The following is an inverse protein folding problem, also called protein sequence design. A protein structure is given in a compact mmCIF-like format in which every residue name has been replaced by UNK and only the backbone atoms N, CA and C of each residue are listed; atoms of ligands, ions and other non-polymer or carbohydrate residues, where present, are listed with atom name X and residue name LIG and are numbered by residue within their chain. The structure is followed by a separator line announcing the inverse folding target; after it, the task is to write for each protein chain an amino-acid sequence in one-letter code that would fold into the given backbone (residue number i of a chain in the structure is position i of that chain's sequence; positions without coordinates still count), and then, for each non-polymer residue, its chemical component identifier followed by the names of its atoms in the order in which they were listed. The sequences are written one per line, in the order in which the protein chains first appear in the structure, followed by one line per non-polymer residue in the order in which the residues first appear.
data_IF_497405491117
#
_entry.id   IF_497405491117
#
_cell.length_a   1.000
_cell.length_b   1.000
_cell.length_c   1.000
_cell.angle_alpha   90.00
_cell.angle_beta   90.00
_cell.angle_gamma   90.00
#
_symmetry.space_group_name_H-M   'P 1'
#
loop_
_entity.id
_entity.type
_entity.pdbx_description
1 polymer ?
#
# COMPACT_ATOMS: atom_id res chain seq x y z
N UNK A 1 -6.13 7.10 -14.17
CA UNK A 1 -4.96 7.74 -14.15
C UNK A 1 -4.23 8.61 -12.95
N UNK A 2 -5.37 8.85 -12.10
CA UNK A 2 -5.07 9.65 -10.78
C UNK A 2 -5.17 8.93 -9.63
N UNK A 3 -5.12 7.41 -10.01
CA UNK A 3 -4.81 6.97 -8.07
C UNK A 3 -3.43 7.43 -7.61
N UNK A 4 -2.46 7.09 -8.70
CA UNK A 4 -1.16 7.27 -8.08
C UNK A 4 -0.75 9.12 -7.80
N UNK A 5 -1.28 9.66 -8.33
CA UNK A 5 -0.94 11.52 -8.10
C UNK A 5 -1.27 11.96 -6.78
N UNK A 6 -1.94 11.38 -5.80
CA UNK A 6 -2.74 12.15 -5.31
C UNK A 6 -1.46 11.13 -3.30
N UNK A 7 -1.20 10.36 -3.35
CA UNK A 7 0.01 9.89 -2.36
C UNK A 7 1.08 10.84 -2.36
N UNK A 8 1.48 11.51 -3.34
CA UNK A 8 3.00 12.45 -3.01
C UNK A 8 3.00 13.61 -2.63
N UNK A 9 1.73 14.15 -2.99
CA UNK A 9 1.41 15.41 -2.92
C UNK A 9 0.71 16.23 -1.99
N UNK A 10 -0.35 14.93 -1.08
CA UNK A 10 -1.30 15.56 0.02
C UNK A 10 -1.29 15.03 1.09
N UNK A 11 -0.42 13.60 0.98
CA UNK A 11 -0.49 13.04 2.46
C UNK A 11 1.06 12.76 3.14
N UNK A 12 1.02 12.81 4.02
CA UNK A 12 2.16 12.37 5.02
C UNK A 12 2.17 12.04 6.48
N UNK A 13 3.10 10.85 6.79
CA UNK A 13 3.14 10.56 8.27
C UNK A 13 4.38 11.16 8.63
N UNK A 14 4.74 11.73 9.68
CA UNK A 14 5.81 12.25 10.35
C UNK A 14 5.84 11.90 12.09
N UNK A 15 6.83 11.02 12.38
CA UNK A 15 7.20 10.70 13.48
C UNK A 15 8.37 11.18 14.48
N UNK A 16 8.09 12.19 15.27
CA UNK A 16 8.94 12.49 16.15
C UNK A 16 9.86 11.94 16.64
N UNK A 17 11.42 11.86 16.84
CA UNK A 17 12.49 11.42 17.40
C UNK A 17 12.09 11.02 18.99
N UNK A 18 12.28 9.82 19.21
CA UNK A 18 12.31 9.02 20.77
C UNK A 18 13.64 9.88 20.86
N UNK A 19 13.70 10.45 22.44
CA UNK A 19 14.80 10.42 23.05
C UNK A 19 14.93 9.37 23.87
N UNK A 20 15.63 8.48 23.86
CA UNK A 20 15.98 7.56 24.71
C UNK A 20 16.76 7.64 25.44
N UNK A 21 16.61 8.04 27.03
CA UNK A 21 16.71 8.25 28.28
C UNK A 21 15.83 7.04 29.39
N UNK A 22 16.73 6.85 30.48
CA UNK A 22 16.37 5.83 31.03
C UNK A 22 14.40 5.24 31.52
N UNK A 23 14.06 6.51 30.70
CA UNK A 23 12.22 6.06 30.58
C UNK A 23 11.79 6.57 29.52
N UNK A 24 11.42 4.99 29.47
CA UNK A 24 10.31 4.61 28.41
C UNK A 24 9.52 5.68 27.94
N UNK A 25 9.92 6.34 26.75
CA UNK A 25 9.16 7.66 25.99
C UNK A 25 8.36 7.16 24.72
N UNK A 26 6.67 7.35 24.96
CA UNK A 26 5.92 6.73 23.67
C UNK A 26 6.63 8.11 22.56
N UNK A 27 6.27 7.19 21.05
CA UNK A 27 6.34 7.81 19.76
C UNK A 27 4.91 8.98 19.81
N UNK A 28 5.24 10.33 19.61
CA UNK A 28 4.11 11.15 18.73
C UNK A 28 4.28 11.29 17.18
N UNK A 29 2.89 10.57 17.01
CA UNK A 29 2.53 10.27 15.14
C UNK A 29 1.88 11.50 15.01
N UNK A 30 2.09 12.07 13.84
CA UNK A 30 1.17 12.82 13.38
C UNK A 30 0.70 12.33 11.76
N UNK A 31 -0.53 12.42 11.63
CA UNK A 31 -1.03 12.13 10.21
C UNK A 31 -1.87 13.59 9.32
N UNK A 32 -1.23 13.65 8.36
CA UNK A 32 -1.59 14.84 7.38
C UNK A 32 -2.13 13.73 6.54
N UNK A 33 -3.60 14.84 5.72
CA UNK A 33 -4.43 14.17 5.09
C UNK A 33 -5.11 15.32 4.00
N UNK A 34 -5.44 15.60 3.02
CA UNK A 34 -5.66 16.06 2.01
C UNK A 34 -6.86 16.00 1.35
N UNK A 35 -8.41 15.89 2.22
CA UNK A 35 -9.56 15.54 1.76
C UNK A 35 -10.53 16.50 1.10
N UNK A 36 -11.15 16.35 0.18
CA UNK A 36 -12.43 17.42 -0.29
C UNK A 36 -13.11 17.90 0.61
N UNK A 37 -13.18 19.35 0.68
CA UNK A 37 -13.21 20.00 1.68
C UNK A 37 -15.40 20.45 1.65
N UNK A 38 -15.64 20.37 2.81
CA UNK A 38 -17.56 20.48 2.56
C UNK A 38 -17.35 21.77 2.54
N UNK A 39 -19.07 22.00 1.64
CA UNK A 39 -19.71 22.96 0.98
C UNK A 39 -20.47 23.13 1.93
N UNK A 40 -21.64 24.79 1.60
CA UNK A 40 -22.43 25.40 2.35
C UNK A 40 -23.65 24.38 2.92
N UNK A 41 -23.80 23.42 1.82
CA UNK A 41 -25.13 22.45 1.56
C UNK A 41 -24.18 21.22 2.12
N UNK A 42 -23.67 20.60 1.78
CA UNK A 42 -23.13 19.33 1.76
C UNK A 42 -21.78 18.96 2.99
N UNK A 43 -21.92 18.20 3.95
CA UNK A 43 -20.68 18.09 4.16
C UNK A 43 -19.61 17.13 3.70
N UNK A 44 -18.26 17.30 4.50
CA UNK A 44 -17.04 16.57 3.64
C UNK A 44 -17.44 14.67 3.39
N UNK A 45 -17.78 14.56 2.19
CA UNK A 45 -18.26 13.07 1.77
C UNK A 45 -16.86 12.72 1.43
N UNK A 46 -16.15 11.99 2.00
CA UNK A 46 -15.81 10.94 1.68
C UNK A 46 -15.23 10.16 -0.03
N UNK A 47 -14.32 10.60 -0.74
CA UNK A 47 -14.93 9.20 -2.18
C UNK A 47 -13.76 8.05 -1.24
N UNK A 48 -14.55 6.56 -1.84
CA UNK A 48 -13.57 5.50 -1.99
C UNK A 48 -11.84 5.54 -1.90
N UNK A 49 -11.58 6.22 -2.65
CA UNK A 49 -10.00 6.56 -3.02
C UNK A 49 -9.75 7.26 -1.35
N UNK A 50 -10.18 8.27 -1.13
CA UNK A 50 -10.18 9.11 0.04
C UNK A 50 -10.21 8.47 1.15
N UNK A 51 -10.69 7.60 1.41
CA UNK A 51 -10.81 5.97 2.59
C UNK A 51 -9.79 5.50 2.69
N UNK A 52 -9.27 4.81 1.30
CA UNK A 52 -8.06 4.28 1.26
C UNK A 52 -7.13 5.29 1.22
N UNK A 53 -7.03 5.87 1.03
CA UNK A 53 -5.18 7.01 1.56
C UNK A 53 -5.73 7.17 2.63
N UNK A 54 -6.58 7.42 3.32
CA UNK A 54 -7.08 7.70 4.87
C UNK A 54 -6.21 6.11 5.60
N UNK A 55 -6.67 4.99 5.17
CA UNK A 55 -6.22 3.52 5.68
C UNK A 55 -4.74 3.73 5.20
N UNK A 56 -4.36 4.01 4.29
CA UNK A 56 -2.88 3.91 4.21
C UNK A 56 -1.81 5.05 5.38
N UNK A 57 -2.47 5.51 5.02
CA UNK A 57 -1.41 7.03 6.09
C UNK A 57 -1.61 6.40 7.32
N UNK A 58 -2.84 5.78 7.69
CA UNK A 58 -2.85 5.43 9.46
C UNK A 58 -2.08 3.82 9.09
N UNK A 59 -2.30 3.16 8.44
CA UNK A 59 -1.30 2.05 8.83
C UNK A 59 0.24 2.63 8.73
N UNK A 60 0.85 3.37 8.33
CA UNK A 60 1.98 4.09 9.17
C UNK A 60 2.06 4.83 9.92
N UNK A 61 0.94 5.17 10.76
CA UNK A 61 1.05 5.92 11.50
C UNK A 61 0.75 4.99 12.71
N UNK A 62 0.22 3.85 12.31
CA UNK A 62 0.29 2.21 13.48
C UNK A 62 1.39 1.99 13.74
N UNK A 63 2.43 1.84 12.48
CA UNK A 63 3.87 1.35 12.68
C UNK A 63 4.77 2.15 13.69
N UNK A 64 4.61 4.09 13.39
CA UNK A 64 4.73 4.29 14.45
C UNK A 64 4.44 4.33 16.12
N UNK A 65 2.99 4.16 16.12
CA UNK A 65 2.40 4.29 17.43
C UNK A 65 3.02 3.06 18.14
N UNK A 66 3.33 1.78 17.91
CA UNK A 66 3.15 0.71 17.72
C UNK A 66 5.01 0.48 18.66
N UNK A 67 5.50 1.21 17.85
CA UNK A 67 6.85 0.69 17.63
C UNK A 67 7.61 1.01 19.61
N UNK A 68 8.01 -0.20 19.54
CA UNK A 68 9.22 -0.99 20.97
C UNK A 68 10.37 -1.53 20.64
N UNK A 69 11.18 -0.12 19.84
CA UNK A 69 12.19 -0.60 19.80
C UNK A 69 12.96 0.17 21.05
N UNK A 70 14.38 -0.17 21.08
CA UNK A 70 15.45 0.28 21.80
C UNK A 70 15.93 1.76 21.32
N UNK A 71 16.51 1.26 20.04
CA UNK A 71 16.78 3.11 19.39
C UNK A 71 15.85 3.43 18.13
N UNK A 72 15.77 4.43 18.91
CA UNK A 72 14.79 5.13 17.80
C UNK A 72 14.90 5.40 16.61
N UNK A 73 16.05 5.28 15.91
CA UNK A 73 16.70 5.04 14.61
C UNK A 73 16.44 3.79 13.78
N UNK A 74 15.93 2.93 14.82
CA UNK A 74 15.29 1.79 14.29
C UNK A 74 14.24 1.60 14.76
N UNK A 75 13.13 2.64 14.89
CA UNK A 75 11.31 3.03 15.37
C UNK A 75 10.97 3.01 14.06
N UNK A 76 9.38 2.32 13.83
CA UNK A 76 8.56 2.39 13.46
C UNK A 76 8.81 1.99 11.68
N UNK A 77 8.84 3.49 10.82
CA UNK A 77 8.74 3.27 9.63
C UNK A 77 10.38 3.47 8.77
N UNK A 78 11.01 3.51 10.26
CA UNK A 78 12.61 3.35 10.10
C UNK A 78 13.27 2.00 9.35
N UNK A 79 12.39 1.01 8.70
CA UNK A 79 12.61 0.07 8.29
C UNK A 79 13.40 -0.20 6.44
N UNK A 80 13.60 -1.49 6.11
CA UNK A 80 14.20 -1.30 4.86
C UNK A 80 12.75 -1.24 3.69
N UNK A 81 13.43 -0.41 2.45
CA UNK A 81 12.59 0.00 1.70
C UNK A 81 11.35 -0.42 0.93
N UNK A 82 11.21 -1.93 0.94
CA UNK A 82 10.35 -2.94 0.49
C UNK A 82 9.33 -3.40 1.96
N UNK A 83 9.70 -3.18 2.44
CA UNK A 83 9.07 -3.56 3.86
C UNK A 83 7.91 -2.05 4.33
N UNK A 84 8.51 -0.92 3.94
CA UNK A 84 7.89 0.09 5.05
C UNK A 84 6.41 0.15 4.12
N UNK A 85 5.69 -0.41 3.69
CA UNK A 85 4.31 -0.05 2.58
C UNK A 85 3.77 -1.47 3.42
N UNK A 86 4.12 -2.40 4.05
CA UNK A 86 3.01 -3.43 4.03
C UNK A 86 2.32 -3.19 5.04
N UNK A 87 2.38 -1.80 5.99
CA UNK A 87 1.15 -1.97 7.66
C UNK A 87 0.28 -0.93 6.59
N UNK A 88 0.70 -0.19 5.51
CA UNK A 88 -0.03 1.17 4.89
C UNK A 88 -1.56 -0.29 4.27
N UNK A 89 -0.57 -0.52 3.10
CA UNK A 89 -1.33 -1.04 2.01
C UNK A 89 -2.10 -2.35 2.96
N UNK A 90 -1.71 -2.82 4.06
CA UNK A 90 -2.85 -4.03 4.34
C UNK A 90 -3.48 -3.28 5.38
N UNK A 91 -3.74 -1.69 5.53
CA UNK A 91 -5.11 -1.09 5.79
C UNK A 91 -6.05 -1.14 5.23
N UNK A 92 -5.42 -0.73 3.92
CA UNK A 92 -6.28 -0.43 2.51
C UNK A 92 -7.58 -1.86 2.41
N UNK A 93 -6.84 -3.03 2.41
CA UNK A 93 -7.55 -3.98 2.44
C UNK A 93 -9.21 -3.70 3.12
N UNK A 94 -9.56 -2.94 4.27
CA UNK A 94 -10.38 -2.84 5.22
C UNK A 94 -11.55 -2.07 4.13
N UNK A 95 -10.87 -1.20 3.37
CA UNK A 95 -11.91 -0.03 2.99
C UNK A 95 -12.89 -1.16 1.81
N UNK A 96 -12.64 -1.85 1.20
CA UNK A 96 -13.36 -3.03 0.93
C UNK A 96 -14.08 -4.38 1.43
N UNK A 97 -14.02 -4.07 3.15
CA UNK A 97 -14.73 -5.48 3.61
C UNK A 97 -16.05 -4.83 4.26
N UNK A 98 -17.30 -5.41 4.36
CA UNK A 98 -18.08 -5.04 4.52
C UNK A 98 -18.76 -4.98 6.00
N UNK A 99 -17.22 -6.02 6.79
CA UNK A 99 -17.74 -6.06 8.41
C UNK A 99 -16.75 -4.26 8.82
N UNK A 100 -16.25 -4.25 8.26
CA UNK A 100 -15.32 -2.51 8.31
C UNK A 100 -15.99 -1.64 8.01
N UNK A 101 -17.08 -1.63 6.91
CA UNK A 101 -17.42 -0.55 6.27
C UNK A 101 -18.84 -0.05 6.67
N UNK A 102 -19.68 -1.38 7.56
CA UNK A 102 -20.65 -1.32 8.22
C UNK A 102 -20.54 -0.62 9.86
N UNK A 103 -19.09 -0.37 10.02
CA UNK A 103 -19.12 0.30 11.78
C UNK A 103 -18.74 1.95 11.09
N UNK A 104 -19.32 2.42 10.21
CA UNK A 104 -19.10 3.98 9.57
C UNK A 104 -19.75 4.41 8.85
N UNK A 105 -20.35 3.42 7.69
CA UNK A 105 -20.63 3.74 6.05
C UNK A 105 -22.09 4.12 6.43
N UNK A 106 -22.41 5.51 6.81
CA UNK A 106 -23.53 5.58 7.10
C UNK A 106 -24.11 6.55 6.41
N UNK A 107 -25.55 6.72 5.84
CA UNK A 107 -26.05 7.63 4.98
C UNK A 107 -26.12 8.65 6.03
N UNK A 108 -25.51 10.33 5.75
CA UNK A 108 -25.40 11.28 6.42
C UNK A 108 -25.98 12.12 7.38
N UNK A 109 -27.58 11.64 6.11
CA UNK A 109 -28.76 12.26 6.84
C UNK A 109 -29.96 11.75 7.24
N UNK A 110 -29.69 9.94 7.12
CA UNK A 110 -30.59 8.91 7.43
C UNK A 110 -30.09 8.40 8.37
N UNK A 111 -28.71 7.92 8.48
CA UNK A 111 -28.07 6.96 9.15
C UNK A 111 -28.20 5.18 9.23
N UNK A 112 -28.78 5.20 7.58
CA UNK A 112 -28.76 4.06 7.30
C UNK A 112 -27.15 3.37 6.76
N UNK A 113 -26.97 1.92 6.78
CA UNK A 113 -25.87 1.28 6.45
C UNK A 113 -26.02 1.44 4.73
N UNK A 114 -24.73 1.77 4.65
CA UNK A 114 -24.58 1.66 2.69
C UNK A 114 -24.68 -0.22 2.73
N UNK A 115 -25.94 -0.07 1.49
CA UNK A 115 -26.69 -0.80 1.31
C UNK A 115 -25.39 -2.20 0.52
N UNK A 116 -25.54 -3.30 0.67
CA UNK A 116 -24.28 -4.82 0.17
C UNK A 116 -24.22 -4.63 -0.81
N UNK A 117 -24.91 -3.99 -2.13
CA UNK A 117 -25.07 -4.42 -3.38
C UNK A 117 -24.26 -3.41 -3.69
N UNK A 118 -23.99 -2.26 -3.09
CA UNK A 118 -22.80 -1.38 -3.77
C UNK A 118 -21.55 -1.55 -2.88
N UNK A 119 -21.47 -2.08 -1.99
CA UNK A 119 -20.36 -3.02 -1.41
C UNK A 119 -19.41 -4.13 -2.08
N UNK A 120 -20.56 -4.82 -2.75
CA UNK A 120 -20.57 -6.24 -4.13
C UNK A 120 -19.82 -5.30 -5.00
N UNK A 121 -20.46 -4.31 -5.46
CA UNK A 121 -20.34 -3.24 -7.09
C UNK A 121 -18.55 -2.59 -6.42
N UNK A 122 -18.73 -2.27 -5.52
CA UNK A 122 -17.38 -1.55 -5.06
C UNK A 122 -15.94 -2.97 -5.05
N UNK A 123 -16.45 -4.20 -4.67
CA UNK A 123 -15.40 -5.15 -4.87
C UNK A 123 -14.95 -5.32 -6.34
N UNK A 124 -15.83 -5.80 -7.02
CA UNK A 124 -15.89 -6.33 -8.62
C UNK A 124 -15.68 -5.04 -9.35
N UNK A 125 -15.69 -3.69 -9.15
CA UNK A 125 -14.93 -2.70 -9.69
C UNK A 125 -13.49 -2.62 -9.58
N UNK A 126 -13.51 -3.06 -8.45
CA UNK A 126 -11.92 -2.88 -7.70
C UNK A 126 -11.30 -4.43 -9.07
N UNK A 127 -11.62 -4.66 -9.21
CA UNK A 127 -10.70 -6.11 -9.95
C UNK A 127 -11.26 -5.70 -11.89
N UNK A 128 -11.78 -4.65 -12.09
CA UNK A 128 -11.60 -4.13 -13.30
C UNK A 128 -10.27 -3.89 -13.82
N UNK A 129 -9.77 -4.21 -14.73
CA UNK A 129 -8.51 -4.33 -15.67
C UNK A 129 -7.51 -4.38 -14.62
N UNK A 130 -7.51 -5.23 -13.63
CA UNK A 130 -6.38 -5.64 -12.59
C UNK A 130 -5.12 -5.78 -13.00
N UNK A 131 -4.89 -6.87 -13.74
CA UNK A 131 -3.91 -7.18 -14.62
C UNK A 131 -3.41 -5.97 -15.24
N UNK A 132 -4.04 -5.53 -16.53
CA UNK A 132 -3.45 -4.02 -16.54
C UNK A 132 -2.82 -3.03 -15.58
N UNK A 133 -3.48 -2.90 -14.37
CA UNK A 133 -2.61 -1.77 -13.40
C UNK A 133 -1.77 -2.48 -12.65
N UNK A 134 -1.39 -4.05 -12.60
CA UNK A 134 -0.57 -4.71 -12.58
C UNK A 134 0.65 -4.38 -13.20
N UNK A 135 0.37 -4.94 -14.67
CA UNK A 135 1.23 -4.52 -15.49
C UNK A 135 1.92 -3.40 -15.59
N UNK A 136 1.19 -2.44 -15.64
CA UNK A 136 1.82 -1.30 -15.32
C UNK A 136 2.61 -0.64 -13.92
N UNK A 137 2.45 -1.20 -13.03
CA UNK A 137 3.07 -0.96 -11.91
C UNK A 137 4.28 -1.84 -11.95
N UNK A 138 4.08 -2.92 -12.58
CA UNK A 138 5.87 -3.53 -13.23
C UNK A 138 6.22 -2.83 -13.97
N UNK A 139 5.64 -1.74 -15.01
CA UNK A 139 6.60 -1.34 -16.06
C UNK A 139 7.46 -0.12 -15.43
N UNK A 140 6.70 0.77 -14.18
CA UNK A 140 7.56 1.57 -13.42
C UNK A 140 8.73 1.03 -13.07
N UNK A 141 8.50 0.00 -11.89
CA UNK A 141 9.52 -0.84 -11.13
C UNK A 141 10.81 -0.96 -12.80
N UNK A 142 10.64 -1.35 -13.59
CA UNK A 142 11.12 -1.33 -14.74
C UNK A 142 12.24 -0.28 -15.44
N UNK A 143 11.46 0.73 -15.10
CA UNK A 143 12.12 1.98 -15.63
C UNK A 143 12.73 2.50 -14.40
N UNK A 144 12.67 2.48 -13.47
CA UNK A 144 13.05 2.72 -12.61
C UNK A 144 14.26 2.15 -12.43
N UNK A 145 14.30 0.66 -12.19
CA UNK A 145 15.97 0.14 -12.53
C UNK A 145 16.52 0.17 -13.75
N UNK A 146 15.83 0.25 -14.74
CA UNK A 146 16.28 0.72 -16.13
C UNK A 146 17.28 2.27 -16.08
N UNK A 147 17.21 3.29 -15.05
CA UNK A 147 17.81 4.56 -14.79
C UNK A 147 19.28 3.56 -13.62
N UNK A 148 18.73 3.52 -12.81
CA UNK A 148 19.26 3.20 -11.74
C UNK A 148 20.73 1.93 -11.77
N UNK A 149 20.54 1.02 -12.47
CA UNK A 149 21.38 0.28 -12.67
C UNK A 149 22.67 0.35 -13.49
N UNK A 150 22.24 1.53 -14.22
CA UNK A 150 23.26 2.03 -15.41
C UNK A 150 25.06 2.65 -14.51
N UNK A 151 26.04 2.02 -14.73
CA UNK A 151 26.83 3.14 -14.16
C UNK A 151 27.56 4.15 -14.80
N UNK A 152 26.80 4.67 -15.64
CA UNK A 152 27.78 5.77 -16.18
C UNK A 152 26.24 6.82 -16.61
N UNK A 153 26.35 8.09 -16.76
CA UNK A 153 25.69 9.30 -16.27
C UNK A 153 24.32 9.13 -17.92
N UNK A 154 23.38 9.21 -17.97
CA UNK A 154 21.86 8.97 -18.85
C UNK A 154 21.96 10.44 -19.46
N UNK A 155 22.60 9.90 -21.24
CA UNK A 155 22.59 11.15 -22.37
C UNK A 155 22.11 10.72 -23.14
N UNK A 156 20.78 9.94 -23.34
CA UNK A 156 19.82 9.59 -24.04
C UNK A 156 18.63 10.02 -24.12
N UNK A 157 18.18 9.96 -25.76
CA UNK A 157 16.48 10.64 -25.27
C UNK A 157 15.74 9.93 -24.48
N UNK A 158 14.89 10.98 -23.54
CA UNK A 158 14.04 9.93 -22.13
C UNK A 158 12.81 9.72 -22.73
N UNK A 159 12.28 9.76 -23.75
CA UNK A 159 11.17 9.09 -24.40
C UNK A 159 11.55 7.68 -25.31
N UNK A 160 12.80 7.84 -25.86
CA UNK A 160 13.11 6.63 -26.41
C UNK A 160 14.05 5.61 -25.49
N UNK A 161 14.37 6.10 -24.21
CA UNK A 161 14.96 5.12 -22.96
C UNK A 161 13.31 4.32 -22.39
N UNK A 162 12.63 5.40 -22.12
CA UNK A 162 11.33 4.74 -21.61
C UNK A 162 10.80 3.86 -22.56
N UNK A 163 10.60 3.95 -23.61
CA UNK A 163 9.79 3.41 -24.64
C UNK A 163 10.58 1.75 -24.65
N UNK A 164 11.96 2.19 -24.73
CA UNK A 164 12.87 0.68 -24.65
C UNK A 164 12.99 -0.19 -23.00
N UNK A 165 12.60 0.60 -22.16
CA UNK A 165 12.66 -0.21 -20.79
C UNK A 165 11.17 -0.91 -20.75
N UNK A 166 10.23 -0.19 -21.42
CA UNK A 166 9.22 -1.22 -21.17
C UNK A 166 8.58 -1.75 -22.39
N UNK A 167 9.25 -1.91 -23.42
CA UNK A 167 9.16 -3.22 -24.52
C UNK A 167 8.78 -4.54 -23.84
N UNK A 168 8.95 -4.96 -23.12
CA UNK A 168 8.46 -6.31 -22.74
C UNK A 168 7.05 -6.40 -22.39
N UNK A 169 6.97 -5.42 -21.18
CA UNK A 169 5.69 -5.01 -20.62
C UNK A 169 4.48 -4.33 -21.11
N UNK A 170 4.84 -3.48 -21.87
CA UNK A 170 3.87 -2.79 -22.95
C UNK A 170 3.04 -3.44 -23.85
N UNK A 171 1.47 -3.30 -23.27
CA UNK A 171 0.30 -3.96 -23.89
C UNK A 171 -0.72 -3.03 -24.46
N UNK A 172 -0.55 -1.94 -24.38
CA UNK A 172 -0.75 -0.69 -25.14
C UNK A 172 -0.08 -0.02 -26.49
N UNK A 173 -0.79 0.72 -27.56
CA UNK A 173 0.62 1.53 -27.92
C UNK A 173 0.89 2.53 -27.12
N UNK A 174 1.68 3.54 -27.08
CA UNK A 174 1.90 4.95 -26.33
C UNK A 174 1.29 5.58 -27.17
N UNK A 175 0.98 6.67 -26.38
CA UNK A 175 0.79 7.84 -26.91
C UNK A 175 1.77 8.81 -27.44
N UNK A 176 2.16 9.45 -28.22
CA UNK A 176 3.41 10.11 -28.68
C UNK A 176 3.51 11.30 -27.74
N UNK A 177 2.50 11.65 -27.16
CA UNK A 177 2.40 13.19 -26.32
C UNK A 177 2.69 12.98 -24.38
N UNK A 178 2.76 11.64 -24.13
CA UNK A 178 2.79 10.98 -23.31
C UNK A 178 4.70 10.47 -22.90
N UNK A 179 5.25 10.68 -21.41
CA UNK A 179 6.38 10.85 -20.81
C UNK A 179 6.37 10.83 -19.10
N UNK A 180 6.27 9.19 -18.94
CA UNK A 180 6.14 9.28 -17.53
C UNK A 180 7.41 9.73 -17.05
N UNK A 181 8.99 9.12 -17.05
CA UNK A 181 9.83 10.23 -16.92
C UNK A 181 10.04 11.34 -16.45
N UNK A 182 8.61 12.13 -17.15
CA UNK A 182 9.47 13.39 -16.55
C UNK A 182 8.55 13.73 -15.34
N UNK A 183 7.60 13.14 -15.46
CA UNK A 183 6.56 13.48 -13.78
C UNK A 183 6.89 12.56 -12.61
N UNK A 184 7.80 11.15 -13.03
CA UNK A 184 8.29 10.13 -12.18
C UNK A 184 9.00 10.56 -11.22
N UNK A 185 7.80 11.76 -9.79
CA UNK A 185 8.76 12.03 -8.83
C UNK A 185 9.09 11.03 -7.90
N UNK A 186 8.49 10.02 -7.84
CA UNK A 186 8.87 8.89 -6.72
C UNK A 186 10.43 8.66 -6.85
N UNK A 187 10.89 8.30 -8.03
CA UNK A 187 12.35 8.07 -8.35
C UNK A 187 13.24 8.84 -8.73
N UNK A 188 12.69 10.27 -9.02
CA UNK A 188 13.50 11.24 -9.36
C UNK A 188 13.49 12.07 -8.07
N UNK A 189 12.67 12.51 -7.40
CA UNK A 189 12.82 13.77 -6.04
C UNK A 189 12.23 12.88 -4.44
N UNK A 190 11.82 11.43 -4.65
CA UNK A 190 10.58 11.41 -3.72
C UNK A 190 11.56 10.41 -3.21
N UNK A 191 12.57 9.81 -3.25
CA UNK A 191 13.65 8.32 -2.36
C UNK A 191 13.27 6.92 -3.08
N UNK A 192 12.27 6.87 -4.01
CA UNK A 192 12.24 5.38 -4.18
C UNK A 192 12.99 4.95 -5.17
N UNK A 193 14.56 5.75 -5.78
CA UNK A 193 15.29 5.67 -6.58
C UNK A 193 15.80 4.22 -6.26
N UNK A 194 15.71 2.92 -7.29
CA UNK A 194 16.14 1.84 -7.71
C UNK A 194 14.96 1.03 -6.03
N UNK A 195 14.22 1.32 -5.53
CA UNK A 195 13.21 1.10 -4.83
C UNK A 195 11.86 0.85 -5.13
N UNK A 196 11.03 1.75 -5.78
CA UNK A 196 9.96 1.30 -6.68
C UNK A 196 9.34 0.35 -6.55
N UNK A 197 9.94 -1.37 -7.09
CA UNK A 197 9.22 -2.37 -6.92
C UNK A 197 8.73 -2.48 -5.67
N UNK A 198 9.19 -1.68 -4.42
CA UNK A 198 8.79 -2.12 -2.83
C UNK A 198 7.43 -1.70 -3.16
N UNK A 199 6.30 -0.97 -3.74
CA UNK A 199 5.12 -1.25 -3.94
C UNK A 199 4.61 -2.86 -4.19
N UNK A 200 4.91 -2.84 -5.23
CA UNK A 200 4.30 -4.47 -6.01
C UNK A 200 4.82 -5.28 -4.75
N UNK A 201 5.75 -5.32 -4.25
CA UNK A 201 6.26 -6.47 -3.45
C UNK A 201 5.77 -6.09 -2.06
N UNK A 202 5.45 -5.07 -1.29
CA UNK A 202 4.66 -5.00 -0.25
C UNK A 202 2.73 -5.63 -0.66
N UNK A 203 2.48 -5.33 -1.91
CA UNK A 203 0.85 -5.97 -2.26
C UNK A 203 1.06 -7.63 -2.04
N UNK A 204 2.06 -8.45 -2.10
CA UNK A 204 2.25 -9.32 -2.04
C UNK A 204 2.21 -9.86 -0.71
N UNK A 205 3.11 -8.92 0.29
CA UNK A 205 2.94 -9.50 1.52
C UNK A 205 1.57 -9.01 2.67
N UNK A 206 0.90 -7.94 2.36
CA UNK A 206 -0.39 -7.09 2.69
C UNK A 206 -1.28 -8.53 2.24
N UNK A 207 -1.40 -8.88 0.69
CA UNK A 207 -1.96 -9.60 0.42
C UNK A 207 -2.67 -10.78 1.11
N UNK A 208 -1.24 -11.40 1.59
CA UNK A 208 -1.18 -13.21 2.31
C UNK A 208 -1.42 -12.88 3.51
N UNK A 209 -0.65 -11.39 4.39
CA UNK A 209 -0.78 -11.63 5.81
C UNK A 209 -2.63 -10.94 5.73
N UNK A 210 -3.21 -10.48 4.82
CA UNK A 210 -4.89 -10.00 5.19
C UNK A 210 -5.82 -11.42 5.20
N UNK A 211 -5.08 -11.67 4.15
CA UNK A 211 -5.60 -13.44 3.69
C UNK A 211 -5.62 -14.35 5.21
N UNK A 212 -5.04 -13.78 6.06
CA UNK A 212 -4.66 -14.70 7.09
C UNK A 212 -5.73 -14.10 8.08
N UNK A 213 -5.85 -12.73 8.28
CA UNK A 213 -6.64 -12.46 8.72
C UNK A 213 -8.16 -12.43 8.78
N UNK A 214 -9.01 -12.75 7.11
CA UNK A 214 -9.85 -12.91 6.49
C UNK A 214 -10.13 -14.49 7.00
N UNK A 215 -9.36 -15.36 6.81
CA UNK A 215 -9.51 -17.15 7.41
C UNK A 215 -9.81 -16.95 8.83
N UNK A 216 -9.66 -16.08 9.64
CA UNK A 216 -9.41 -15.94 11.39
C UNK A 216 -10.66 -15.00 11.82
N UNK A 217 -10.91 -13.96 10.72
CA UNK A 217 -12.33 -13.43 10.96
C UNK A 217 -11.39 -11.92 11.28
N UNK A 218 -11.81 -10.42 10.80
CA UNK A 218 -10.76 -9.43 10.43
C UNK A 218 -10.85 -8.89 11.35
N UNK A 219 -11.44 -9.15 12.86
CA UNK A 219 -11.34 -8.31 13.96
C UNK A 219 -10.48 -9.34 14.98
N UNK A 220 -10.06 -10.06 14.37
CA UNK A 220 -9.74 -11.36 15.60
C UNK A 220 -8.44 -10.86 16.21
N UNK A 221 -8.67 -10.48 17.74
CA UNK A 221 -7.96 -9.48 18.67
C UNK A 221 -6.72 -10.33 18.69
N UNK A 222 -6.96 -11.67 18.93
CA UNK A 222 -5.53 -12.45 18.67
C UNK A 222 -4.73 -12.52 17.56
N UNK A 223 -4.66 -12.29 16.30
CA UNK A 223 -4.20 -12.19 15.24
C UNK A 223 -3.72 -11.13 14.85
N UNK A 224 -4.35 -9.97 14.70
CA UNK A 224 -4.16 -8.13 15.22
C UNK A 224 -3.07 -8.11 16.32
N UNK A 225 -3.10 -8.95 18.06
CA UNK A 225 -1.96 -8.72 18.48
C UNK A 225 -0.80 -9.29 18.29
N UNK A 226 -0.69 -10.52 17.59
CA UNK A 226 0.09 -11.29 16.24
C UNK A 226 1.30 -10.50 15.93
N UNK A 227 0.30 -10.06 14.67
CA UNK A 227 0.40 -9.08 13.65
C UNK A 227 1.47 -7.90 14.42
N UNK A 228 0.90 -6.64 15.48
CA UNK A 228 1.62 -5.48 16.30
C UNK A 228 2.74 -6.35 16.87
N UNK A 229 2.80 -7.51 17.71
CA UNK A 229 4.18 -7.62 18.25
C UNK A 229 5.46 -8.26 17.13
N UNK A 230 4.90 -8.96 16.50
CA UNK A 230 5.78 -9.55 15.25
C UNK A 230 6.13 -8.64 14.16
N UNK A 231 5.15 -7.88 13.85
CA UNK A 231 6.03 -6.72 12.92
C UNK A 231 6.01 -5.41 13.22
N UNK A 232 4.75 -4.77 13.34
CA UNK A 232 4.44 -3.01 13.79
C UNK A 232 5.63 -2.72 14.86
N UNK A 233 5.49 -3.38 16.19
CA UNK A 233 6.42 -3.10 17.23
C UNK A 233 8.07 -3.45 17.06
N UNK A 234 8.31 -3.81 15.89
CA UNK A 234 9.64 -4.29 15.76
C UNK A 234 10.54 -3.29 14.97
N UNK A 235 9.72 -2.37 14.09
CA UNK A 235 10.63 -1.41 13.31
C UNK A 235 11.89 -2.41 12.44
N UNK A 236 13.20 -1.63 12.59
CA UNK A 236 14.23 -2.12 11.69
C UNK A 236 15.08 -2.71 12.62
N UNK A 237 14.49 -3.55 13.75
CA UNK A 237 15.58 -4.31 14.64
C UNK A 237 15.81 -5.77 14.03
N UNK A 238 15.22 -6.17 13.06
CA UNK A 238 15.46 -7.62 12.46
C UNK A 238 15.50 -7.46 10.60
N UNK A 239 15.57 -8.49 10.32
CA UNK A 239 15.38 -8.42 8.81
C UNK A 239 13.79 -8.51 8.39
N UNK A 240 13.04 -8.28 7.56
CA UNK A 240 11.78 -8.08 7.19
C UNK A 240 11.12 -9.55 7.40
N UNK A 241 11.58 -10.40 6.20
CA UNK A 241 11.25 -11.46 5.91
C UNK A 241 11.40 -12.44 7.27
N UNK A 242 12.10 -11.59 8.12
CA UNK A 242 12.28 -12.78 9.65
C UNK A 242 11.14 -12.41 10.35
N UNK A 243 11.01 -11.32 10.57
CA UNK A 243 9.59 -10.68 11.07
C UNK A 243 8.52 -10.97 10.55
N UNK A 244 8.21 -11.43 9.30
CA UNK A 244 6.66 -11.67 8.41
C UNK A 244 6.94 -12.97 8.75
N UNK A 245 7.55 -13.97 8.75
CA UNK A 245 8.15 -15.37 9.29
C UNK A 245 7.28 -15.85 10.85
N UNK A 246 7.83 -14.73 11.47
CA UNK A 246 7.15 -15.03 13.12
C UNK A 246 5.84 -14.84 12.89
N UNK A 247 5.32 -13.59 12.32
CA UNK A 247 4.03 -13.51 12.35
C UNK A 247 3.20 -14.21 11.51
N UNK A 248 3.40 -14.72 9.97
CA UNK A 248 2.80 -15.97 9.20
C UNK A 248 2.83 -17.06 9.54
N UNK A 249 4.23 -17.73 10.23
CA UNK A 249 4.44 -19.21 9.97
C UNK A 249 5.08 -19.45 8.91
N UNK A 250 5.25 -18.73 7.82
CA UNK A 250 5.46 -19.02 6.55
C UNK A 250 6.03 -17.90 5.82
N UNK A 251 6.96 -17.88 4.87
CA UNK A 251 7.32 -16.75 4.00
C UNK A 251 5.70 -16.62 2.73
N UNK A 252 5.98 -15.30 2.56
CA UNK A 252 4.82 -14.91 1.75
C UNK A 252 4.30 -15.57 0.40
N UNK A 253 3.55 -15.89 -0.57
CA UNK A 253 3.36 -16.30 -1.48
C UNK A 253 2.66 -15.19 -2.39
N UNK A 254 2.87 -14.98 -3.84
CA UNK A 254 2.14 -14.61 -4.63
C UNK A 254 0.42 -14.98 -5.16
N UNK A 255 0.06 -16.03 -4.36
CA UNK A 255 -1.33 -16.44 -4.42
C UNK A 255 -2.56 -15.61 -3.83
N UNK A 256 -2.61 -15.10 -2.81
CA UNK A 256 -2.90 -14.33 -2.27
C UNK A 256 -3.24 -13.11 -2.57
N UNK A 257 -2.69 -12.02 -3.26
CA UNK A 257 -2.62 -11.13 -4.03
C UNK A 257 -3.20 -11.62 -5.64
N UNK A 258 -3.20 -12.56 -6.71
CA UNK A 258 -3.74 -13.25 -7.73
C UNK A 258 -5.03 -13.29 -7.29
N UNK A 259 -5.55 -14.06 -6.05
CA UNK A 259 -7.04 -14.36 -5.92
C UNK A 259 -6.86 -12.78 -5.56
N UNK A 260 -6.88 -11.86 -4.91
CA UNK A 260 -7.41 -10.76 -4.18
C UNK A 260 -8.11 -9.87 -6.09
N UNK A 261 -7.06 -9.87 -6.69
CA UNK A 261 -6.72 -8.90 -7.75
C UNK A 261 -8.17 -10.03 -9.03
N UNK A 262 -8.21 -11.11 -8.67
CA UNK A 262 -8.90 -11.80 -9.66
C UNK A 262 -8.05 -12.33 -10.77
N UNK A 263 -6.86 -12.25 -10.81
CA UNK A 263 -6.33 -12.96 -11.92
C UNK A 263 -6.01 -14.16 -11.71
N UNK A 264 -6.26 -14.74 -10.81
CA UNK A 264 -5.80 -16.20 -10.88
C UNK A 264 -6.91 -17.20 -11.39
N UNK A 265 -6.31 -17.73 -12.11
CA UNK A 265 -7.18 -19.22 -13.20
C UNK A 265 -7.89 -19.45 -11.66
N UNK A 266 -9.13 -20.29 -11.67
CA UNK A 266 -9.93 -20.92 -10.79
C UNK A 266 -10.25 -22.14 -11.02
N UNK A 267 -9.18 -22.61 -10.60
CA UNK A 267 -9.06 -24.14 -10.92
C UNK A 267 -10.46 -24.92 -10.59
N UNK A 268 -11.37 -24.81 -11.65
CA UNK A 268 -12.29 -25.76 -11.98
C UNK A 268 -11.85 -27.03 -11.70
N UNK A 269 -11.65 -27.76 -10.25
CA UNK A 269 -11.71 -29.22 -10.31
C UNK A 269 -13.28 -29.31 -11.11
N UNK A 270 -12.87 -29.76 -12.19
CA UNK A 270 -14.10 -30.59 -12.43
C UNK A 270 -13.43 -32.24 -12.12
N UNK A 271 -14.60 -32.34 -10.73
CA UNK A 271 -15.05 -33.74 -10.95
C UNK A 271 -15.41 -34.39 -11.88
N UNK A 272 -14.69 -35.57 -12.64
CA UNK A 272 -15.20 -36.42 -13.28
C UNK A 272 -15.65 -37.70 -12.77
#
# INVERSE_FOLDING_TARGET
SDVYKREDEHSSVSANEQVTTANSVRPVVSVTTNFTKPTADTPALLTLGEVETFLHEFGHALHGIFAMTHYATLSGTSVYWDFVELPSQFMENYAVEPEFLNTFALHYQTDEPLPSSYIERIRKSRNFQAAYACMRQVSFGLLDMAYYTKPEAFTADVREFESQAWQRVKLLPELAESCMTVQFGHIMSGGYAAGYYSYKWAEVLDADAFAYFKENGIFNQYIAEKFRQALLSQGGTEHPMKLYVNFRGKEPGIQALLERDGISESVQTSKA
#
